data_IF_044080045486
#
_entry.id   IF_044080045486
#
_cell.length_a   1.000
_cell.length_b   1.000
_cell.length_c   1.000
_cell.angle_alpha   90.00
_cell.angle_beta   90.00
_cell.angle_gamma   90.00
#
_symmetry.space_group_name_H-M   'P 1'
#
loop_
_entity.id
_entity.type
_entity.pdbx_description
1 polymer ?
#
# COMPACT_ATOMS: atom_id res chain seq x y z
N UNK A 1 -4.89 9.73 6.65
CA UNK A 1 -4.48 8.11 6.73
C UNK A 1 -3.43 8.54 8.28
N UNK A 2 -3.86 7.54 8.88
CA UNK A 2 -2.43 7.83 10.63
C UNK A 2 -1.91 6.48 10.11
N UNK A 3 -0.56 6.45 10.12
CA UNK A 3 0.35 5.34 10.60
C UNK A 3 1.15 5.72 11.76
N UNK A 4 0.74 4.63 12.44
CA UNK A 4 1.48 4.64 13.67
C UNK A 4 2.61 3.66 13.59
N UNK A 5 3.80 4.28 13.48
CA UNK A 5 5.07 3.64 12.94
C UNK A 5 6.12 3.76 11.77
N UNK A 6 7.41 4.52 12.54
CA UNK A 6 8.43 4.68 11.83
C UNK A 6 8.06 5.84 10.65
N UNK A 7 8.27 6.87 10.15
CA UNK A 7 7.88 7.96 9.15
C UNK A 7 8.89 9.23 9.41
N UNK A 8 9.45 9.54 10.80
CA UNK A 8 9.99 10.69 10.83
C UNK A 8 11.07 10.99 9.63
N UNK A 9 10.78 12.14 8.52
CA UNK A 9 12.04 12.06 7.70
C UNK A 9 11.89 11.14 6.20
N UNK A 10 10.41 10.55 6.18
CA UNK A 10 10.79 9.59 4.64
C UNK A 10 9.67 10.33 3.59
N UNK A 11 10.16 10.08 2.46
CA UNK A 11 9.55 10.81 1.09
C UNK A 11 8.52 9.65 0.72
N UNK A 12 7.24 9.65 0.43
CA UNK A 12 6.60 8.74 -0.06
C UNK A 12 6.45 9.36 -1.74
N UNK A 13 6.65 8.25 -2.79
CA UNK A 13 6.44 8.62 -4.05
C UNK A 13 5.11 7.86 -4.61
N UNK A 14 4.39 8.45 -5.75
CA UNK A 14 3.85 8.15 -6.38
C UNK A 14 3.57 8.16 -7.78
N UNK A 15 3.09 8.52 -8.52
CA UNK A 15 2.84 9.08 -9.93
C UNK A 15 4.00 9.37 -10.85
N UNK A 16 5.04 10.25 -9.55
CA UNK A 16 6.34 10.10 -10.47
C UNK A 16 6.75 9.38 -11.32
N UNK A 17 6.65 8.12 -10.55
CA UNK A 17 7.50 6.73 -11.29
C UNK A 17 6.84 6.51 -12.47
N UNK A 18 5.58 7.35 -13.49
CA UNK A 18 4.67 6.57 -14.12
C UNK A 18 4.32 7.48 -15.30
N UNK A 19 5.29 8.25 -15.81
CA UNK A 19 5.30 8.78 -16.50
C UNK A 19 4.47 8.86 -17.97
N UNK A 20 3.48 9.35 -18.46
CA UNK A 20 2.23 8.99 -19.62
C UNK A 20 2.03 7.02 -19.43
N UNK A 21 1.76 6.39 -17.98
CA UNK A 21 1.29 6.23 -17.24
C UNK A 21 2.15 4.45 -17.84
N UNK A 22 3.41 4.85 -17.43
CA UNK A 22 4.25 3.44 -17.83
C UNK A 22 5.60 3.51 -16.66
N UNK A 23 5.57 2.74 -16.33
CA UNK A 23 6.92 2.65 -15.52
C UNK A 23 8.41 2.95 -16.01
N UNK A 24 9.23 4.07 -14.84
CA UNK A 24 10.38 4.64 -15.09
C UNK A 24 11.16 4.24 -14.02
N UNK A 25 12.12 3.23 -14.51
CA UNK A 25 13.47 2.75 -13.74
C UNK A 25 14.32 4.37 -13.38
N UNK A 26 14.51 4.54 -14.73
CA UNK A 26 15.51 6.07 -14.02
C UNK A 26 15.04 7.24 -13.19
N UNK A 27 13.92 7.25 -12.93
CA UNK A 27 12.90 7.94 -12.36
C UNK A 27 13.19 7.42 -10.65
N UNK A 28 12.99 6.31 -10.55
CA UNK A 28 13.36 5.45 -9.54
C UNK A 28 14.30 5.57 -8.77
N UNK A 29 15.68 5.44 -9.74
CA UNK A 29 17.28 5.77 -9.30
C UNK A 29 17.31 6.77 -9.42
N UNK A 30 17.03 7.70 -9.89
CA UNK A 30 17.49 9.35 -9.65
C UNK A 30 16.66 9.51 -8.28
N UNK A 31 15.85 9.42 -8.15
CA UNK A 31 15.05 9.93 -6.94
C UNK A 31 15.58 8.93 -5.78
N UNK A 32 16.35 7.34 -5.85
CA UNK A 32 16.60 6.68 -4.81
C UNK A 32 17.94 7.18 -4.25
N UNK A 33 18.82 7.39 -4.98
CA UNK A 33 20.12 8.38 -5.29
C UNK A 33 20.52 9.68 -4.47
N UNK A 34 19.13 10.26 -4.89
CA UNK A 34 18.56 11.80 -3.89
C UNK A 34 18.46 11.50 -2.61
N UNK A 35 17.38 11.11 -2.33
CA UNK A 35 16.61 10.77 -1.19
C UNK A 35 17.40 9.97 0.33
N UNK A 36 17.94 8.67 -0.52
CA UNK A 36 18.32 7.89 0.47
C UNK A 36 17.26 6.60 -0.07
N UNK A 37 17.81 5.32 -0.21
CA UNK A 37 17.07 4.21 -0.32
C UNK A 37 16.23 4.15 1.00
N UNK A 38 16.73 4.18 2.21
CA UNK A 38 16.18 4.14 3.24
C UNK A 38 15.08 4.98 3.97
N UNK A 39 14.78 6.23 3.04
CA UNK A 39 14.28 7.39 3.14
C UNK A 39 13.14 7.64 2.73
N UNK A 40 12.96 6.26 0.81
CA UNK A 40 11.85 6.12 -0.06
C UNK A 40 10.81 5.34 0.38
N UNK A 41 9.69 5.73 0.23
CA UNK A 41 8.62 4.41 0.27
C UNK A 41 7.65 5.09 -1.40
N UNK A 42 8.14 3.74 -1.83
CA UNK A 42 6.65 3.86 -3.27
C UNK A 42 5.55 3.58 -2.81
N UNK A 43 4.65 4.34 -3.01
CA UNK A 43 2.92 4.20 -3.04
C UNK A 43 2.57 3.56 -4.58
N UNK A 44 2.44 2.35 -4.00
CA UNK A 44 2.03 1.23 -5.45
C UNK A 44 0.30 1.37 -5.35
N UNK A 45 -0.04 2.20 -5.47
CA UNK A 45 -1.35 2.46 -5.98
C UNK A 45 -2.02 1.75 -7.33
N UNK A 46 -2.68 0.64 -6.69
CA UNK A 46 -3.17 -0.57 -8.03
C UNK A 46 -4.69 -0.65 -7.72
N UNK A 47 -5.01 -1.27 -8.99
CA UNK A 47 -6.36 -1.63 -9.35
C UNK A 47 -6.75 -3.56 -9.97
N UNK A 48 -7.84 -3.86 -9.51
CA UNK A 48 -8.00 -4.96 -9.97
C UNK A 48 -8.31 -5.44 -11.06
N UNK A 49 -7.77 -6.19 -12.61
CA UNK A 49 -8.60 -6.31 -13.40
C UNK A 49 -8.70 -7.86 -13.78
N UNK A 50 -9.21 -8.49 -13.46
CA UNK A 50 -9.35 -10.14 -13.77
C UNK A 50 -9.19 -10.62 -12.00
N UNK A 51 -8.49 -11.40 -12.51
CA UNK A 51 -7.18 -12.22 -11.16
C UNK A 51 -6.19 -11.84 -11.11
N UNK A 52 -5.96 -10.15 -11.66
CA UNK A 52 -4.70 -9.66 -11.77
C UNK A 52 -4.64 -7.98 -11.08
N UNK A 53 -3.47 -7.30 -10.80
CA UNK A 53 -3.93 -5.92 -10.28
C UNK A 53 -3.12 -5.22 -10.57
N UNK A 54 -2.61 -4.01 -11.67
CA UNK A 54 -2.24 -3.09 -12.16
C UNK A 54 -2.14 -1.71 -11.73
N UNK A 55 -0.96 -1.14 -11.77
CA UNK A 55 -0.76 0.05 -11.04
C UNK A 55 -1.61 1.22 -11.86
N UNK A 56 -2.26 2.09 -10.83
CA UNK A 56 -3.12 2.92 -11.30
C UNK A 56 -2.52 4.52 -10.86
N UNK A 57 -2.67 5.33 -11.54
CA UNK A 57 -1.97 6.66 -11.57
C UNK A 57 -3.14 7.37 -11.97
N UNK A 58 -3.40 9.12 -11.82
CA UNK A 58 -3.85 9.66 -11.69
C UNK A 58 -5.36 10.06 -10.86
N UNK A 59 -5.06 9.49 -9.83
CA UNK A 59 -6.76 9.57 -8.98
C UNK A 59 -7.47 8.06 -9.06
N UNK A 60 -6.64 7.12 -9.54
CA UNK A 60 -7.61 6.05 -10.26
C UNK A 60 -8.38 5.78 -11.63
N UNK A 61 -7.85 6.84 -12.43
CA UNK A 61 -8.53 7.34 -13.37
C UNK A 61 -7.79 6.68 -14.86
N UNK A 62 -6.27 6.33 -14.51
CA UNK A 62 -5.45 5.99 -15.48
C UNK A 62 -4.79 4.66 -14.79
N UNK A 63 -5.48 3.45 -15.07
CA UNK A 63 -4.51 2.28 -15.64
C UNK A 63 -3.53 2.37 -16.45
N UNK A 64 -2.12 1.49 -15.56
CA UNK A 64 -1.07 1.44 -16.43
C UNK A 64 -0.53 0.19 -17.22
N UNK A 65 0.47 -0.06 -18.14
CA UNK A 65 0.51 -1.62 -17.83
C UNK A 65 1.51 -2.39 -17.38
N UNK A 66 1.83 -1.54 -16.11
CA UNK A 66 2.90 -2.17 -15.10
C UNK A 66 1.57 -2.84 -13.68
N UNK A 67 1.75 -3.97 -14.05
CA UNK A 67 1.50 -5.59 -13.39
C UNK A 67 2.04 -5.26 -11.68
N UNK A 68 0.99 -5.40 -10.94
CA UNK A 68 1.87 -5.50 -9.43
C UNK A 68 2.17 -7.24 -9.29
N UNK A 69 3.50 -7.65 -9.16
CA UNK A 69 3.56 -9.14 -9.03
C UNK A 69 4.65 -8.88 -8.23
N UNK A 70 5.64 -10.36 -8.03
CA UNK A 70 6.36 -10.32 -7.35
C UNK A 70 7.86 -9.60 -7.91
N UNK A 71 7.92 -9.79 -9.32
CA UNK A 71 9.23 -9.36 -10.03
C UNK A 71 8.78 -7.89 -10.18
N UNK A 72 7.81 -7.32 -10.17
CA UNK A 72 7.43 -5.46 -9.68
C UNK A 72 8.04 -5.23 -8.31
N UNK A 73 7.57 -6.19 -7.71
CA UNK A 73 8.20 -5.76 -6.07
C UNK A 73 9.38 -5.54 -5.91
N UNK A 74 9.87 -6.63 -6.10
CA UNK A 74 11.60 -7.26 -6.08
C UNK A 74 12.45 -5.94 -6.76
N UNK A 75 12.30 -5.56 -7.73
CA UNK A 75 12.70 -4.56 -8.95
C UNK A 75 12.68 -2.98 -7.97
N UNK A 76 11.42 -3.06 -7.58
CA UNK A 76 11.26 -1.74 -6.34
C UNK A 76 11.99 -1.54 -5.12
N UNK A 77 12.06 -2.91 -4.77
CA UNK A 77 12.48 -2.80 -3.33
C UNK A 77 14.41 -2.80 -3.60
N UNK A 78 14.91 -2.81 -4.93
CA UNK A 78 15.83 -2.27 -4.84
C UNK A 78 16.18 -1.20 -4.29
N UNK A 79 15.20 0.10 -4.42
CA UNK A 79 15.64 1.16 -4.65
C UNK A 79 14.57 1.99 -3.58
N UNK A 80 13.52 1.31 -2.57
CA UNK A 80 13.19 2.03 -1.57
C UNK A 80 12.81 0.85 -0.30
N UNK A 81 12.78 1.91 0.78
CA UNK A 81 12.72 1.15 2.16
C UNK A 81 11.74 0.38 2.33
N UNK A 82 10.38 0.70 1.79
CA UNK A 82 9.05 0.08 1.89
C UNK A 82 8.02 0.62 1.38
N UNK A 83 6.93 -0.26 1.05
CA UNK A 83 5.75 -0.19 0.01
C UNK A 83 4.87 0.09 0.96
N UNK A 84 4.00 1.54 0.21
CA UNK A 84 2.47 1.82 0.65
C UNK A 84 1.82 0.97 -0.38
N UNK A 85 1.36 -0.51 -0.33
CA UNK A 85 -0.03 -0.58 -1.55
C UNK A 85 -1.33 -0.34 -1.09
N UNK A 86 -1.96 0.69 -2.09
CA UNK A 86 -3.25 1.15 -2.27
C UNK A 86 -4.20 0.44 -2.84
N UNK A 87 -5.24 -0.13 -2.28
CA UNK A 87 -6.01 -0.82 -3.13
C UNK A 87 -7.02 0.19 -3.67
N UNK A 88 -7.09 0.98 -4.89
CA UNK A 88 -8.42 1.68 -5.40
C UNK A 88 -9.78 1.09 -5.04
N UNK A 89 -10.24 0.32 -5.50
CA UNK A 89 -11.33 -0.59 -5.90
C UNK A 89 -11.98 -0.79 -4.31
N UNK A 90 -11.11 -0.19 -3.32
CA UNK A 90 -11.73 -0.28 -1.71
C UNK A 90 -11.80 0.59 -0.94
N UNK A 91 -11.18 1.92 -1.29
CA UNK A 91 -11.16 2.53 -1.10
C UNK A 91 -12.47 3.50 -0.56
N UNK A 92 -12.53 4.16 0.60
CA UNK A 92 -13.28 4.62 0.78
C UNK A 92 -15.21 4.12 0.71
N UNK A 93 -15.35 2.84 0.80
CA UNK A 93 -16.15 2.38 0.27
C UNK A 93 -16.85 0.92 1.01
N UNK A 94 -15.90 0.66 2.11
CA UNK A 94 -15.76 -0.04 3.30
C UNK A 94 -16.33 -1.42 2.90
N UNK A 95 -15.84 -1.55 1.94
CA UNK A 95 -16.84 -3.07 1.01
C UNK A 95 -15.55 -4.19 1.57
N UNK A 96 -14.62 -3.87 2.58
CA UNK A 96 -13.85 -4.88 2.86
C UNK A 96 -12.24 -4.65 2.31
N UNK A 97 -11.14 -5.63 2.56
CA UNK A 97 -9.97 -5.74 2.04
C UNK A 97 -9.69 -6.57 0.94
N UNK A 98 -9.14 -6.78 0.04
CA UNK A 98 -8.81 -7.21 -1.04
C UNK A 98 -8.06 -8.52 -0.56
N UNK A 99 -8.59 -9.67 0.37
CA UNK A 99 -7.90 -10.50 0.86
C UNK A 99 -6.64 -11.18 -0.21
N UNK A 100 -7.14 -11.63 -1.36
CA UNK A 100 -6.24 -12.28 -2.56
C UNK A 100 -4.69 -11.51 -2.60
N UNK A 101 -5.14 -10.15 -2.59
CA UNK A 101 -3.69 -8.97 -2.77
C UNK A 101 -3.43 -8.97 -0.92
N UNK A 102 -3.45 -9.20 -0.40
CA UNK A 102 -2.91 -8.85 1.05
C UNK A 102 -2.59 -10.76 1.01
N UNK A 103 -2.54 -11.52 0.87
CA UNK A 103 -2.18 -13.03 0.51
C UNK A 103 -1.10 -13.12 -0.08
N UNK A 104 -1.14 -12.45 -1.66
CA UNK A 104 0.11 -12.26 -2.42
C UNK A 104 0.76 -11.05 -1.95
N UNK A 105 0.88 -9.97 -1.40
CA UNK A 105 1.78 -9.02 -0.60
C UNK A 105 2.45 -9.77 0.14
N UNK A 106 1.83 -11.14 1.06
CA UNK A 106 2.59 -11.57 2.08
C UNK A 106 3.65 -12.73 1.53
N UNK A 107 3.39 -13.02 0.64
CA UNK A 107 4.16 -14.23 -0.12
C UNK A 107 5.34 -13.03 -1.04
N UNK A 108 5.33 -12.02 -1.67
CA UNK A 108 5.73 -11.03 -2.41
C UNK A 108 7.01 -10.34 -1.91
N UNK A 109 6.50 -9.98 -1.06
CA UNK A 109 6.87 -8.34 -0.39
C UNK A 109 8.14 -8.98 0.56
N UNK A 110 9.59 -8.87 0.19
CA UNK A 110 10.74 -8.66 1.17
C UNK A 110 11.21 -7.52 1.87
N UNK A 111 10.58 -6.20 2.01
CA UNK A 111 10.73 -4.99 3.03
C UNK A 111 9.44 -5.19 3.45
N UNK A 112 9.05 -3.97 4.96
CA UNK A 112 7.85 -3.79 4.95
C UNK A 112 6.86 -3.17 3.86
N UNK A 113 5.99 -3.62 4.03
CA UNK A 113 4.67 -3.23 3.18
C UNK A 113 3.52 -2.69 4.42
N UNK A 114 2.76 -1.15 3.76
CA UNK A 114 1.49 -1.15 4.59
C UNK A 114 0.42 -1.23 3.57
N UNK A 115 -0.69 -1.69 3.78
CA UNK A 115 -1.73 -2.33 2.76
C UNK A 115 -2.85 -0.98 3.31
N UNK A 116 -3.08 -0.31 1.89
CA UNK A 116 -4.23 0.77 2.85
C UNK A 116 -5.63 0.28 1.49
N UNK A 117 -6.31 0.22 2.21
CA UNK A 117 -7.79 0.37 1.26
C UNK A 117 -9.30 -0.75 1.78
N UNK A 118 -10.14 -0.09 2.80
CA UNK A 118 -11.21 -1.04 2.51
C UNK A 118 -11.30 -1.65 3.89
N UNK A 119 -10.29 -1.62 4.74
CA UNK A 119 -10.41 -2.24 6.37
C UNK A 119 -11.75 -1.19 7.16
N UNK A 120 -12.65 -2.11 7.13
CA UNK A 120 -13.82 -1.57 8.37
C UNK A 120 -13.93 -1.94 9.37
N UNK A 121 -13.45 -3.17 10.11
CA UNK A 121 -13.64 -3.39 11.27
C UNK A 121 -12.38 -3.77 12.00
N UNK A 122 -12.55 -3.62 13.24
CA UNK A 122 -11.17 -4.12 13.89
C UNK A 122 -10.79 -5.93 13.69
N UNK A 123 -11.42 -6.89 13.57
CA UNK A 123 -11.24 -7.84 12.88
C UNK A 123 -10.25 -7.65 11.79
N UNK A 124 -10.41 -6.87 11.29
CA UNK A 124 -8.91 -6.87 9.42
C UNK A 124 -7.87 -6.71 9.76
N UNK A 125 -7.64 -5.96 10.95
CA UNK A 125 -6.12 -6.55 11.44
C UNK A 125 -5.84 -7.84 11.73
N UNK A 126 -6.69 -8.80 12.50
CA UNK A 126 -6.20 -10.11 12.32
C UNK A 126 -6.27 -10.79 11.13
N UNK A 127 -7.38 -10.54 10.20
CA UNK A 127 -7.32 -11.23 8.79
C UNK A 127 -6.17 -10.83 7.84
N UNK A 128 -5.46 -9.59 8.12
CA UNK A 128 -4.59 -8.84 7.39
C UNK A 128 -3.23 -10.28 7.97
N UNK A 129 -3.05 -10.06 9.40
CA UNK A 129 -1.83 -10.55 9.56
C UNK A 129 -1.72 -12.12 9.32
N UNK A 130 -2.93 -12.51 9.33
CA UNK A 130 -2.88 -14.52 9.04
C UNK A 130 -3.03 -14.43 7.42
N UNK A 131 -3.69 -14.20 6.68
CA UNK A 131 -3.04 -13.79 5.30
C UNK A 131 -1.86 -13.07 4.85
N UNK A 132 -1.56 -12.60 5.40
CA UNK A 132 0.15 -12.32 4.77
C UNK A 132 1.26 -12.59 5.54
N UNK A 133 0.72 -14.11 6.48
CA UNK A 133 2.03 -14.34 7.76
C UNK A 133 2.56 -13.54 8.64
N UNK A 134 2.02 -11.91 8.91
CA UNK A 134 2.17 -11.08 9.42
C UNK A 134 3.65 -9.86 8.83
N UNK A 135 3.38 -10.26 7.56
CA UNK A 135 4.41 -9.00 6.55
C UNK A 135 3.70 -7.97 6.41
N UNK A 136 2.40 -7.74 6.25
CA UNK A 136 1.72 -6.72 5.81
C UNK A 136 1.21 -6.18 6.70
N UNK A 137 1.10 -4.73 7.18
CA UNK A 137 0.90 -4.20 8.07
C UNK A 137 -0.78 -3.76 7.21
N UNK A 138 -1.69 -3.06 8.34
CA UNK A 138 -2.95 -2.75 7.45
C UNK A 138 -2.93 -1.19 8.27
N UNK A 139 -3.44 -0.42 7.14
CA UNK A 139 -4.14 1.41 7.75
C UNK A 139 -5.21 1.28 8.20
N UNK A 140 -6.25 1.94 8.68
CA UNK A 140 -7.40 2.47 8.94
C UNK A 140 -7.67 3.97 8.48
N UNK A 141 -8.20 4.45 7.51
CA UNK A 141 -8.93 6.00 7.99
C UNK A 141 -10.25 6.03 7.97
N UNK A 142 -10.85 6.14 6.86
CA UNK A 142 -12.32 6.58 7.00
C UNK A 142 -13.23 6.25 7.84
N UNK A 143 -12.69 5.10 8.26
CA UNK A 143 -13.98 3.73 9.35
C UNK A 143 -13.43 4.31 10.89
N UNK A 144 -12.25 4.54 10.93
CA UNK A 144 -12.07 5.35 12.60
C UNK A 144 -12.45 6.26 13.30
N UNK A 145 -13.12 6.26 14.31
CA UNK A 145 -14.27 7.47 14.76
C UNK A 145 -13.70 8.71 15.00
N UNK A 146 -12.33 9.10 15.44
CA UNK A 146 -11.16 10.11 15.35
C UNK A 146 -11.57 10.71 13.97
N UNK A 147 -11.91 10.20 12.82
CA UNK A 147 -12.27 10.90 11.40
C UNK A 147 -13.59 10.87 10.89
N UNK A 148 -14.26 10.23 12.12
CA UNK A 148 -15.90 10.38 11.82
C UNK A 148 -16.70 9.41 11.29
N UNK A 149 -16.01 8.37 11.39
CA UNK A 149 -16.58 6.56 11.58
C UNK A 149 -17.17 6.39 12.34
N UNK A 150 -17.86 5.45 12.43
CA UNK A 150 -18.69 5.21 13.75
C UNK A 150 -18.06 2.92 13.56
N UNK A 151 -17.08 2.83 12.57
CA UNK A 151 -16.83 1.08 12.80
C UNK A 151 -15.70 0.72 13.25
N UNK A 152 -14.66 1.39 13.66
CA UNK A 152 -13.17 0.91 13.51
C UNK A 152 -13.16 2.43 15.30
N UNK A 153 -12.99 1.99 16.57
CA UNK A 153 -12.36 2.54 17.29
C UNK A 153 -10.56 2.90 17.39
N UNK A 154 -10.47 4.06 17.32
CA UNK A 154 -8.77 4.11 17.19
C UNK A 154 -8.43 3.59 18.25
N UNK A 155 -8.82 3.67 19.96
CA UNK A 155 -8.43 3.02 21.11
C UNK A 155 -8.30 1.50 20.46
N UNK A 156 -8.83 0.82 20.09
CA UNK A 156 -8.78 -0.72 19.78
C UNK A 156 -7.71 -1.31 19.27
N UNK A 157 -7.77 -0.18 18.16
CA UNK A 157 -6.68 -0.29 16.82
C UNK A 157 -5.02 -0.07 17.61
N UNK A 158 -4.89 1.01 18.58
CA UNK A 158 -3.64 1.20 19.77
C UNK A 158 -3.37 -0.21 20.54
N UNK A 159 -4.79 -0.60 21.34
CA UNK A 159 -4.57 -1.97 22.37
C UNK A 159 -3.69 -3.18 21.37
N UNK A 160 -4.32 -3.41 20.26
CA UNK A 160 -4.24 -4.56 19.83
C UNK A 160 -2.15 -4.33 19.00
N UNK A 161 -2.00 -3.28 18.59
CA UNK A 161 -0.40 -2.71 18.53
C UNK A 161 0.42 -3.42 19.43
#
# INVERSE_FOLDING_TARGET
MARLGRGEGSVIVTSYLFPDAKFSLERLQELSSTVGKDKLVVDVSCRRRDDRWFVATNKWQTITDTEVTKDTLDLLSEYCAEFLIHAADVEGLCRGIDEELVKALGNWSTIPTTYAGGGKDIADLTLVKELSAGKVDLTFGSALDIFGGDKVKFEDCVKWN
#
